data_IF_935683272134
#
_entry.id   IF_935683272134
#
_cell.length_a   1.000
_cell.length_b   1.000
_cell.length_c   1.000
_cell.angle_alpha   90.00
_cell.angle_beta   90.00
_cell.angle_gamma   90.00
#
_symmetry.space_group_name_H-M   'P 1'
#
loop_
_entity.id
_entity.type
_entity.pdbx_description
1 polymer ?
#
# COMPACT_ATOMS: atom_id res chain seq x y z
N UNK A 1 -12.88 22.40 -24.33
CA UNK A 1 -11.83 22.04 -25.40
C UNK A 1 -12.14 20.70 -25.15
N UNK A 2 -12.21 20.17 -26.50
CA UNK A 2 -12.52 18.34 -26.62
C UNK A 2 -11.63 18.54 -27.17
N UNK A 3 -10.42 17.33 -26.55
CA UNK A 3 -9.29 16.29 -26.67
C UNK A 3 -9.60 15.38 -27.71
N UNK A 4 -9.21 15.30 -28.97
CA UNK A 4 -9.47 13.55 -29.56
C UNK A 4 -8.51 13.41 -29.48
N UNK A 5 -8.31 11.77 -28.84
CA UNK A 5 -6.76 11.07 -29.16
C UNK A 5 -7.24 10.11 -30.45
N UNK A 6 -6.62 9.69 -31.27
CA UNK A 6 -6.27 8.56 -32.00
C UNK A 6 -6.18 7.39 -31.62
N UNK A 7 -6.75 6.61 -30.70
CA UNK A 7 -6.63 5.76 -30.13
C UNK A 7 -7.78 4.60 -30.99
N UNK A 8 -7.05 2.96 -30.56
CA UNK A 8 -8.14 2.27 -31.22
C UNK A 8 -8.64 1.48 -29.89
N UNK A 9 -9.89 1.21 -29.81
CA UNK A 9 -10.37 0.51 -28.84
C UNK A 9 -10.15 -1.06 -28.88
N UNK A 10 -9.70 -1.83 -28.00
CA UNK A 10 -9.18 -3.27 -28.34
C UNK A 10 -9.98 -4.02 -28.12
N UNK A 11 -10.70 -4.81 -28.86
CA UNK A 11 -12.13 -5.89 -28.93
C UNK A 11 -11.98 -6.88 -27.97
N UNK A 12 -11.66 -7.26 -26.76
CA UNK A 12 -11.40 -7.51 -25.97
C UNK A 12 -12.56 -8.23 -25.27
N UNK A 13 -12.91 -9.92 -25.11
CA UNK A 13 -14.06 -10.15 -24.88
C UNK A 13 -13.92 -9.92 -22.90
N UNK A 14 -14.70 -10.34 -22.01
CA UNK A 14 -15.07 -10.84 -20.74
C UNK A 14 -15.03 -9.04 -19.83
N UNK A 15 -15.69 -8.21 -20.71
CA UNK A 15 -15.64 -6.90 -20.45
C UNK A 15 -16.82 -7.12 -19.13
N UNK A 16 -16.08 -6.40 -17.50
CA UNK A 16 -17.03 -6.57 -16.68
C UNK A 16 -18.13 -5.25 -16.35
N UNK A 17 -19.47 -6.21 -15.77
CA UNK A 17 -20.57 -5.25 -15.53
C UNK A 17 -19.97 -4.10 -14.72
N UNK A 18 -20.25 -2.98 -14.79
CA UNK A 18 -20.03 -1.93 -13.83
C UNK A 18 -21.42 -1.31 -12.83
N UNK A 19 -20.97 -2.70 -12.19
CA UNK A 19 -21.99 -2.62 -10.99
C UNK A 19 -20.90 -3.10 -9.43
N UNK A 20 -21.17 -2.47 -8.23
CA UNK A 20 -20.03 -2.82 -7.65
C UNK A 20 -21.32 -4.05 -6.76
N UNK A 21 -20.21 -5.09 -6.20
CA UNK A 21 -20.44 -6.40 -6.05
C UNK A 21 -20.05 -6.80 -5.00
N UNK A 22 -20.26 -7.44 -3.53
CA UNK A 22 -19.31 -8.12 -2.59
C UNK A 22 -18.59 -9.32 -2.85
N UNK A 23 -17.22 -8.70 -3.12
CA UNK A 23 -16.21 -10.18 -3.46
C UNK A 23 -15.97 -11.21 -2.61
N UNK A 24 -15.03 -12.00 -3.21
CA UNK A 24 -15.24 -13.09 -1.92
C UNK A 24 -14.27 -12.50 -0.75
N UNK A 25 -14.74 -13.35 0.37
CA UNK A 25 -13.56 -13.24 1.88
C UNK A 25 -12.40 -13.08 1.48
N UNK A 26 -11.23 -12.26 1.86
CA UNK A 26 -10.08 -12.44 1.44
C UNK A 26 -9.53 -12.47 2.91
N UNK A 27 -8.38 -13.02 3.25
CA UNK A 27 -7.99 -13.84 4.24
C UNK A 27 -6.62 -13.29 4.54
N UNK A 28 -6.00 -13.15 3.65
CA UNK A 28 -4.48 -12.72 3.33
C UNK A 28 -4.64 -11.79 2.52
N UNK A 29 -3.89 -10.32 2.90
CA UNK A 29 -3.53 -9.15 2.05
C UNK A 29 -2.00 -9.38 1.76
N UNK A 30 -1.03 -8.88 0.82
CA UNK A 30 0.44 -8.70 0.45
C UNK A 30 1.01 -7.38 0.21
N UNK A 31 1.90 -6.84 0.46
CA UNK A 31 2.63 -5.78 -0.36
C UNK A 31 3.88 -6.57 -0.96
N UNK A 32 3.19 -6.03 -2.53
CA UNK A 32 4.37 -6.70 -3.90
C UNK A 32 5.97 -5.77 -3.58
N UNK A 33 7.04 -6.38 -3.08
CA UNK A 33 8.09 -5.57 -2.76
C UNK A 33 9.04 -5.03 -4.91
N UNK A 34 8.57 -5.71 -5.55
CA UNK A 34 9.04 -5.77 -6.99
C UNK A 34 8.18 -4.90 -7.47
N UNK A 35 6.89 -4.28 -7.08
CA UNK A 35 6.36 -3.39 -7.96
C UNK A 35 6.91 -2.00 -7.69
N UNK A 36 7.66 -1.17 -6.84
CA UNK A 36 8.49 -0.14 -6.44
C UNK A 36 10.08 -0.73 -6.93
N UNK A 37 10.09 0.24 -7.96
CA UNK A 37 11.18 0.52 -8.82
C UNK A 37 12.70 0.87 -7.99
N UNK A 38 13.53 0.34 -8.14
CA UNK A 38 14.81 0.46 -7.81
C UNK A 38 14.24 0.43 -6.11
N UNK A 39 13.72 -0.29 -5.22
CA UNK A 39 13.37 -0.17 -3.77
C UNK A 39 14.53 -1.17 -3.38
N UNK A 40 14.85 -0.81 -2.05
CA UNK A 40 15.70 -1.83 -0.84
C UNK A 40 15.11 -1.83 0.16
N UNK A 41 14.42 -3.21 0.47
CA UNK A 41 13.66 -2.74 1.62
C UNK A 41 14.85 -3.20 3.04
N UNK A 42 14.37 -1.83 3.71
CA UNK A 42 15.11 -2.33 5.34
C UNK A 42 13.65 -2.58 6.09
N UNK A 43 13.86 -4.29 6.58
CA UNK A 43 12.62 -4.94 7.18
C UNK A 43 12.15 -4.03 8.72
N UNK A 44 11.09 -3.69 9.07
CA UNK A 44 10.88 -3.64 10.49
C UNK A 44 9.75 -4.55 11.28
N UNK A 45 9.59 -5.89 10.37
CA UNK A 45 8.55 -6.77 11.39
C UNK A 45 9.71 -7.93 10.48
N UNK A 46 8.83 -9.14 11.30
CA UNK A 46 9.47 -11.02 10.70
C UNK A 46 8.24 -11.56 11.14
N UNK A 47 8.44 -12.66 10.46
CA UNK A 47 7.08 -13.64 10.42
C UNK A 47 7.26 -13.90 11.98
N UNK A 48 5.90 -14.28 12.91
CA UNK A 48 5.10 -14.45 13.69
C UNK A 48 4.82 -12.63 14.33
N UNK A 49 5.17 -11.53 13.97
CA UNK A 49 4.81 -10.40 14.28
C UNK A 49 3.14 -10.15 14.04
N UNK A 50 2.49 -9.50 15.00
CA UNK A 50 1.09 -8.71 15.10
C UNK A 50 1.61 -7.73 14.30
N UNK A 51 0.89 -7.38 13.77
CA UNK A 51 0.43 -5.59 12.71
C UNK A 51 -0.78 -5.19 12.79
N UNK A 52 -0.82 -3.87 13.03
CA UNK A 52 -2.19 -3.35 12.90
C UNK A 52 -2.30 -2.76 11.35
N UNK A 53 -3.43 -2.10 11.21
CA UNK A 53 -3.32 -1.60 9.75
C UNK A 53 -3.08 -0.11 9.59
N UNK A 54 -2.06 0.05 8.96
CA UNK A 54 -1.31 1.32 8.87
C UNK A 54 0.20 1.02 9.36
N UNK A 55 0.58 0.00 9.98
CA UNK A 55 2.01 -0.24 10.59
C UNK A 55 2.65 -0.03 9.97
N UNK A 56 3.66 0.15 9.88
CA UNK A 56 5.41 0.35 9.33
C UNK A 56 5.59 -1.04 9.10
N UNK A 57 5.61 -1.88 7.90
CA UNK A 57 6.47 -2.81 7.55
C UNK A 57 7.61 -3.23 7.33
N UNK A 58 8.08 -2.15 6.31
CA UNK A 58 9.23 -1.66 5.72
C UNK A 58 9.42 -0.24 5.05
N UNK A 59 10.75 -0.52 5.08
CA UNK A 59 11.42 1.13 4.49
C UNK A 59 12.01 1.15 3.04
N UNK A 60 11.77 1.63 2.29
CA UNK A 60 13.04 2.01 0.91
C UNK A 60 14.55 2.69 1.60
N UNK A 61 15.72 1.79 1.41
CA UNK A 61 16.66 2.72 1.44
C UNK A 61 17.52 3.40 0.55
N UNK A 62 16.53 3.43 -0.69
CA UNK A 62 16.85 4.40 -1.86
C UNK A 62 16.28 5.30 -2.12
N UNK A 63 15.44 5.21 -1.16
CA UNK A 63 14.30 6.62 -0.89
C UNK A 63 14.11 6.90 0.47
N UNK A 64 15.03 7.36 1.66
CA UNK A 64 14.66 7.59 3.01
C UNK A 64 13.68 8.22 3.09
N UNK A 65 12.69 7.85 4.20
CA UNK A 65 11.55 8.21 4.61
C UNK A 65 10.27 7.42 4.37
N UNK A 66 10.51 7.19 2.89
CA UNK A 66 8.99 6.49 2.47
C UNK A 66 9.20 5.02 3.12
N UNK A 67 7.78 5.43 3.83
CA UNK A 67 7.40 3.85 4.56
C UNK A 67 6.32 3.28 3.85
N UNK A 68 6.24 1.94 3.89
CA UNK A 68 5.54 0.97 3.39
C UNK A 68 4.60 -0.03 4.62
N UNK A 69 2.88 0.38 4.67
CA UNK A 69 2.62 0.18 5.50
C UNK A 69 1.72 -1.12 5.34
N UNK A 70 1.16 -1.99 6.92
CA UNK A 70 0.47 -3.04 6.71
C UNK A 70 -0.85 -2.78 6.20
N UNK A 71 -1.74 -3.33 5.02
CA UNK A 71 -2.78 -3.20 4.38
C UNK A 71 -4.10 -3.58 5.45
N UNK A 72 -3.92 -4.75 6.04
CA UNK A 72 -4.70 -5.00 7.30
C UNK A 72 -4.33 -5.50 8.55
N UNK A 73 -5.14 -5.26 9.48
CA UNK A 73 -4.56 -5.97 11.05
C UNK A 73 -4.51 -7.01 10.81
N UNK A 74 -3.32 -7.66 11.82
CA UNK A 74 -3.24 -9.40 11.83
C UNK A 74 -1.83 -9.77 11.86
N UNK A 75 -1.32 -10.95 11.60
CA UNK A 75 -0.35 -11.86 11.65
C UNK A 75 0.77 -11.94 10.24
N UNK A 76 1.78 -11.57 10.47
CA UNK A 76 2.77 -11.75 9.73
C UNK A 76 3.19 -12.79 9.31
N UNK A 77 3.02 -13.58 8.16
CA UNK A 77 2.86 -14.94 7.90
C UNK A 77 3.90 -15.58 7.41
N UNK A 78 4.19 -14.82 6.64
CA UNK A 78 5.16 -14.92 4.97
C UNK A 78 5.93 -13.65 5.02
N UNK A 79 7.37 -13.91 4.44
CA UNK A 79 8.34 -12.55 3.97
C UNK A 79 9.38 -13.77 3.26
N UNK A 80 8.63 -13.33 2.13
CA UNK A 80 8.75 -14.17 0.72
C UNK A 80 10.40 -13.46 -0.13
N UNK A 81 11.37 -14.40 -0.23
CA UNK A 81 12.30 -14.04 -0.71
C UNK A 81 12.70 -14.51 -2.19
N UNK A 82 13.11 -13.61 -3.18
CA UNK A 82 13.31 -14.21 -4.11
C UNK A 82 15.59 -14.48 -4.77
N UNK A 83 15.48 -14.39 -5.69
CA UNK A 83 16.95 -14.84 -6.15
C UNK A 83 17.78 -13.29 -5.45
N UNK A 84 19.46 -13.23 -4.67
CA UNK A 84 20.05 -12.26 -3.75
C UNK A 84 19.16 -11.41 -2.91
N UNK A 85 18.06 -12.39 -2.32
CA UNK A 85 17.31 -11.76 -1.34
C UNK A 85 16.29 -10.96 -1.18
N UNK A 86 15.50 -10.48 -2.96
CA UNK A 86 15.18 -9.50 -3.21
C UNK A 86 13.55 -9.75 -2.85
N UNK A 87 13.29 -8.80 -2.21
CA UNK A 87 12.18 -8.79 -1.56
C UNK A 87 10.67 -9.06 -2.39
N UNK A 88 9.72 -10.35 -2.23
CA UNK A 88 8.93 -10.62 -3.05
C UNK A 88 7.37 -9.86 -2.47
N UNK A 89 7.48 -10.29 -1.50
CA UNK A 89 6.21 -9.97 -0.82
C UNK A 89 6.39 -10.66 0.75
N UNK A 90 5.51 -8.93 1.08
CA UNK A 90 5.07 -9.66 2.96
C UNK A 90 3.43 -9.82 2.81
N UNK A 91 3.44 -10.92 3.51
CA UNK A 91 2.12 -11.35 3.37
C UNK A 91 1.54 -11.48 4.69
N UNK A 92 0.39 -10.99 4.94
CA UNK A 92 -0.31 -10.45 6.15
C UNK A 92 -1.30 -11.72 6.54
N UNK A 93 -1.96 -12.43 7.40
CA UNK A 93 -3.39 -13.17 7.29
C UNK A 93 -4.20 -12.01 8.57
N UNK A 94 -5.16 -11.39 7.86
CA UNK A 94 -6.01 -11.07 8.50
C UNK A 94 -6.47 -11.62 9.96
N UNK A 95 -6.37 -10.79 10.53
CA UNK A 95 -7.14 -10.82 12.22
C UNK A 95 -7.03 -9.67 12.47
N UNK A 96 -8.22 -9.48 13.41
CA UNK A 96 -9.32 -8.46 14.19
C UNK A 96 -9.03 -7.32 13.50
N UNK A 97 -9.41 -6.21 13.99
CA UNK A 97 -9.72 -4.83 13.01
C UNK A 97 -8.66 -3.57 13.67
N UNK A 98 -7.78 -4.05 14.18
CA UNK A 98 -7.00 -2.51 14.83
C UNK A 98 -6.41 -1.91 13.72
N UNK A 99 -6.04 -0.87 13.82
CA UNK A 99 -5.54 0.35 12.92
C UNK A 99 -4.65 1.60 13.96
N UNK A 100 -3.71 1.74 13.44
CA UNK A 100 -2.96 2.80 13.92
C UNK A 100 -3.89 3.76 13.31
N UNK A 101 -3.80 4.87 13.95
CA UNK A 101 -4.50 6.09 14.00
C UNK A 101 -3.35 7.78 13.83
N UNK A 102 -3.86 8.28 12.79
CA UNK A 102 -3.19 9.46 12.19
C UNK A 102 -4.00 10.66 12.89
N UNK A 103 -3.47 11.52 12.60
CA UNK A 103 -3.93 13.31 13.01
C UNK A 103 -4.74 13.31 11.37
N UNK A 104 -6.51 13.32 11.61
CA UNK A 104 -7.20 13.53 10.50
C UNK A 104 -7.35 15.15 10.06
N UNK A 105 -6.78 15.30 8.85
CA UNK A 105 -7.17 17.09 7.79
C UNK A 105 -8.46 17.36 8.03
N UNK A 106 -9.42 18.10 8.24
CA UNK A 106 -10.33 18.67 8.18
C UNK A 106 -10.26 18.56 6.75
N UNK A 107 -11.86 18.21 5.96
CA UNK A 107 -12.21 18.82 4.41
C UNK A 107 -12.10 20.10 3.63
N UNK A 108 -12.15 20.77 4.92
CA UNK A 108 -12.14 22.45 4.73
C UNK A 108 -10.43 22.96 4.54
N UNK A 109 -10.16 22.14 5.20
CA UNK A 109 -8.30 22.51 6.04
C UNK A 109 -7.60 22.19 4.84
N UNK A 110 -7.81 20.94 4.11
CA UNK A 110 -7.19 20.45 2.88
C UNK A 110 -6.01 21.60 2.25
N UNK A 111 -6.39 22.59 1.69
CA UNK A 111 -6.42 23.11 0.98
C UNK A 111 -5.22 24.40 1.15
N UNK A 112 -5.63 24.61 2.39
CA UNK A 112 -4.90 25.68 3.66
C UNK A 112 -3.86 25.33 4.45
N UNK A 113 -3.31 23.40 4.59
CA UNK A 113 -2.47 22.81 5.41
C UNK A 113 -1.14 23.17 4.66
N UNK A 114 -0.22 23.24 5.46
CA UNK A 114 1.18 23.49 4.76
C UNK A 114 1.30 22.13 3.87
N UNK A 115 2.24 22.08 2.91
CA UNK A 115 2.22 20.98 2.13
C UNK A 115 3.22 19.74 3.06
N UNK A 116 4.42 20.73 3.67
CA UNK A 116 4.66 19.30 4.25
C UNK A 116 4.56 18.49 5.14
N UNK A 117 2.99 19.48 6.09
CA UNK A 117 2.55 18.73 6.96
C UNK A 117 1.27 17.70 6.24
N UNK A 118 1.15 17.82 4.90
CA UNK A 118 0.17 16.45 3.59
C UNK A 118 1.08 15.66 3.58
N UNK A 119 2.39 16.20 3.28
CA UNK A 119 3.38 15.36 2.55
C UNK A 119 3.65 14.16 3.88
N UNK A 120 4.06 15.09 4.99
CA UNK A 120 4.15 14.21 6.26
C UNK A 120 3.25 12.81 6.70
N UNK A 121 1.88 13.55 6.79
CA UNK A 121 0.36 12.65 6.33
C UNK A 121 0.96 11.27 5.79
N UNK A 122 0.90 11.56 4.50
CA UNK A 122 1.07 10.62 3.35
C UNK A 122 1.90 9.92 3.20
N UNK A 123 3.02 10.01 4.31
CA UNK A 123 4.05 9.25 4.45
C UNK A 123 4.03 8.25 5.51
N UNK A 124 3.67 9.14 6.53
CA UNK A 124 3.56 8.38 8.04
C UNK A 124 1.99 6.82 7.78
N UNK A 125 1.43 7.34 7.09
CA UNK A 125 0.44 6.33 6.46
C UNK A 125 0.53 5.04 5.49
N UNK A 126 1.58 5.58 4.97
CA UNK A 126 2.01 4.84 3.75
C UNK A 126 1.69 4.86 2.56
N UNK A 127 0.88 6.13 2.38
CA UNK A 127 0.10 6.53 0.89
C UNK A 127 1.12 7.36 0.05
N UNK A 128 1.95 7.67 0.27
CA UNK A 128 3.29 7.94 -0.34
C UNK A 128 3.72 7.39 -1.38
N UNK A 129 3.55 6.41 -1.20
CA UNK A 129 4.86 4.85 -2.13
C UNK A 129 5.60 4.43 -3.12
N UNK A 130 5.93 6.10 -3.90
CA UNK A 130 6.74 6.70 -4.69
C UNK A 130 6.70 8.24 -4.98
#
# INVERSE_FOLDING_TARGET
MIKIKKGLDLPISGAPTQQIQDGLSVSRAAILGEEYVGMRPTMHVQVGDKVKKGQLIFEDKKNPGVKFTAPVAGEVVEVNRGAKRVLQSVVVKQEGNEAETFEAIAADQITSTAREKLEQVLVDTGLWTT
#
